data_IF_484435018352
#
_entry.id   IF_484435018352
#
_cell.length_a   1.000
_cell.length_b   1.000
_cell.length_c   1.000
_cell.angle_alpha   90.00
_cell.angle_beta   90.00
_cell.angle_gamma   90.00
#
_symmetry.space_group_name_H-M   'P 1'
#
loop_
_entity.id
_entity.type
_entity.pdbx_description
1 polymer ?
#
# COMPACT_ATOMS: atom_id res chain seq x y z
N UNK A 1 8.75 9.67 -36.82
CA UNK A 1 9.94 9.46 -36.91
C UNK A 1 9.95 9.29 -35.47
N UNK A 2 9.91 8.18 -34.87
CA UNK A 2 10.15 7.71 -33.45
C UNK A 2 11.59 8.15 -33.23
N UNK A 3 11.87 8.78 -32.80
CA UNK A 3 12.87 9.23 -32.06
C UNK A 3 13.51 7.93 -30.73
N UNK A 4 14.59 7.75 -30.64
CA UNK A 4 15.26 6.32 -30.18
C UNK A 4 15.86 7.47 -28.56
N UNK A 5 15.13 6.59 -27.30
CA UNK A 5 16.22 7.05 -26.23
C UNK A 5 17.45 7.93 -26.35
N UNK A 6 18.37 7.25 -27.53
CA UNK A 6 19.65 7.69 -27.90
C UNK A 6 20.01 8.91 -28.54
N UNK A 7 18.66 9.06 -29.44
CA UNK A 7 18.44 10.74 -30.34
C UNK A 7 17.90 11.55 -29.31
N UNK A 8 17.11 11.27 -28.42
CA UNK A 8 16.93 12.25 -27.27
C UNK A 8 18.16 12.78 -26.16
N UNK A 9 18.74 11.41 -25.51
CA UNK A 9 19.95 11.76 -25.14
C UNK A 9 21.15 12.63 -25.71
N UNK A 10 21.19 11.91 -27.15
CA UNK A 10 21.95 12.98 -27.95
C UNK A 10 21.96 15.14 -28.02
N UNK A 11 20.74 15.48 -27.66
CA UNK A 11 20.35 16.40 -28.22
C UNK A 11 19.84 17.32 -26.13
N UNK A 12 19.89 16.53 -25.56
CA UNK A 12 19.83 16.63 -24.21
C UNK A 12 21.43 16.80 -23.21
N UNK A 13 22.08 16.29 -24.05
CA UNK A 13 23.46 16.04 -23.50
C UNK A 13 24.75 16.59 -23.89
N UNK A 14 23.85 16.94 -25.26
CA UNK A 14 25.45 17.82 -26.67
C UNK A 14 26.22 18.72 -26.33
N UNK A 15 25.89 19.33 -24.98
CA UNK A 15 27.22 20.48 -24.60
C UNK A 15 27.61 19.91 -22.81
N UNK A 16 27.26 18.45 -22.38
CA UNK A 16 27.89 18.13 -21.11
C UNK A 16 28.38 17.09 -21.20
N UNK A 17 29.64 16.85 -20.00
CA UNK A 17 30.32 16.02 -19.86
C UNK A 17 29.82 14.71 -18.92
N UNK A 18 28.80 15.38 -18.48
CA UNK A 18 28.21 14.20 -17.16
C UNK A 18 27.09 14.70 -17.08
N UNK A 19 26.09 14.02 -16.27
CA UNK A 19 24.69 14.16 -16.21
C UNK A 19 24.39 13.70 -14.53
N UNK A 20 23.51 14.52 -14.09
CA UNK A 20 23.00 13.97 -12.87
C UNK A 20 22.51 12.12 -12.27
N UNK A 21 22.79 11.85 -11.67
CA UNK A 21 21.77 10.60 -11.30
C UNK A 21 21.32 10.44 -9.82
N UNK A 22 20.23 9.76 -9.44
CA UNK A 22 19.66 10.16 -8.00
C UNK A 22 20.19 9.90 -7.06
N UNK A 23 21.53 9.82 -6.79
CA UNK A 23 22.70 9.83 -5.52
C UNK A 23 22.70 10.88 -4.97
N UNK A 24 22.81 10.52 -3.63
CA UNK A 24 22.97 11.83 -2.62
C UNK A 24 23.37 11.49 -1.14
N UNK A 25 24.59 12.41 -0.99
CA UNK A 25 25.15 12.05 0.71
C UNK A 25 23.98 12.53 1.51
N UNK A 26 23.55 11.63 2.18
CA UNK A 26 22.53 12.05 3.51
C UNK A 26 23.18 11.84 4.45
N UNK A 27 22.54 12.38 5.59
CA UNK A 27 23.01 12.30 7.22
C UNK A 27 21.87 11.33 8.11
N UNK A 28 21.78 10.05 7.98
CA UNK A 28 20.87 9.07 8.84
C UNK A 28 21.70 8.91 10.07
N UNK A 29 20.76 9.21 10.82
CA UNK A 29 21.43 9.24 12.58
C UNK A 29 22.65 9.28 12.82
N UNK A 30 23.62 10.42 12.49
CA UNK A 30 24.85 11.03 12.72
C UNK A 30 25.93 10.44 11.77
N UNK A 31 25.41 9.64 10.75
CA UNK A 31 26.46 8.66 9.92
C UNK A 31 26.13 9.65 8.39
N UNK A 32 26.52 9.88 7.52
CA UNK A 32 26.90 10.58 6.37
C UNK A 32 26.87 8.89 5.43
N UNK A 33 25.38 8.81 4.82
CA UNK A 33 25.49 7.52 3.96
C UNK A 33 24.90 7.55 2.40
N UNK A 34 25.51 7.23 1.50
CA UNK A 34 25.50 7.62 0.12
C UNK A 34 23.55 6.82 -0.22
N UNK A 35 22.46 7.55 -0.18
CA UNK A 35 20.99 6.95 -0.89
C UNK A 35 20.62 7.18 -2.16
N UNK A 36 19.95 6.82 -2.53
CA UNK A 36 19.15 7.13 -3.59
C UNK A 36 17.88 7.83 -3.63
N UNK A 37 17.53 9.24 -3.98
CA UNK A 37 16.54 9.50 -4.03
C UNK A 37 15.20 9.44 -4.26
N UNK A 38 15.16 8.09 -5.04
CA UNK A 38 13.75 7.68 -5.17
C UNK A 38 13.24 7.21 -4.05
N UNK A 39 13.65 6.19 -3.07
CA UNK A 39 13.19 5.48 -2.08
C UNK A 39 13.85 5.48 -1.04
N UNK A 40 15.15 6.45 -0.98
CA UNK A 40 15.99 6.62 0.14
C UNK A 40 17.04 5.42 0.63
N UNK A 41 16.93 4.35 -0.57
CA UNK A 41 17.41 3.36 -0.21
C UNK A 41 19.52 3.75 -0.21
N UNK A 42 19.83 3.14 0.49
CA UNK A 42 21.33 2.27 0.62
C UNK A 42 22.19 2.51 -0.99
N UNK A 43 22.69 2.76 -1.42
CA UNK A 43 23.94 2.60 -2.36
C UNK A 43 24.73 1.20 -2.73
N UNK A 44 24.10 0.28 -2.39
CA UNK A 44 24.80 -0.93 -2.63
C UNK A 44 25.85 -1.25 -3.56
N UNK A 45 25.10 -0.69 -4.70
CA UNK A 45 26.51 -0.70 -6.20
C UNK A 45 26.91 0.19 -6.27
N UNK A 46 27.87 0.67 -6.52
CA UNK A 46 28.73 1.99 -6.94
C UNK A 46 29.92 1.88 -7.98
N UNK A 47 30.14 2.63 -8.76
CA UNK A 47 31.44 2.79 -9.80
C UNK A 47 31.60 4.07 -9.85
N UNK A 48 32.37 4.52 -8.54
CA UNK A 48 33.11 5.86 -8.39
C UNK A 48 34.33 5.78 -8.88
N UNK A 49 34.65 6.59 -9.41
CA UNK A 49 35.97 7.05 -10.63
C UNK A 49 37.05 7.04 -9.56
N UNK A 50 38.74 6.61 -9.76
CA UNK A 50 39.21 6.07 -8.65
C UNK A 50 39.76 7.51 -7.60
N UNK A 51 39.28 7.45 -6.69
CA UNK A 51 39.63 8.51 -5.77
C UNK A 51 38.40 9.41 -4.91
N UNK A 52 37.28 8.79 -5.62
CA UNK A 52 35.61 9.25 -5.23
C UNK A 52 35.08 8.17 -4.67
N UNK A 53 34.28 8.82 -3.52
CA UNK A 53 33.60 9.83 -3.62
C UNK A 53 34.85 10.88 -2.92
N UNK A 54 35.00 12.64 -3.38
CA UNK A 54 36.20 12.97 -2.88
C UNK A 54 35.37 14.58 -2.09
N UNK A 55 36.03 14.48 -0.78
CA UNK A 55 35.43 16.16 -0.26
C UNK A 55 34.25 16.56 0.51
N UNK A 56 33.39 17.41 0.31
CA UNK A 56 32.49 17.70 0.68
C UNK A 56 30.91 17.42 -0.07
N UNK A 57 31.22 17.21 -1.41
CA UNK A 57 30.12 17.21 -2.27
C UNK A 57 29.13 16.31 -2.04
N UNK A 58 27.73 16.15 -2.56
CA UNK A 58 26.87 15.42 -2.06
C UNK A 58 26.15 15.17 -3.11
N UNK A 59 25.68 15.73 -4.22
CA UNK A 59 25.54 14.73 -5.37
C UNK A 59 26.27 13.90 -6.35
N UNK A 60 25.64 12.62 -6.61
CA UNK A 60 26.81 12.27 -8.03
C UNK A 60 26.02 12.13 -8.96
N UNK A 61 27.46 12.70 -10.47
CA UNK A 61 26.98 12.51 -11.46
C UNK A 61 27.81 11.21 -12.45
N UNK A 62 27.42 10.98 -13.30
CA UNK A 62 28.27 10.13 -14.43
C UNK A 62 28.39 10.54 -15.33
N UNK A 63 29.78 10.35 -15.76
CA UNK A 63 30.18 10.42 -17.05
C UNK A 63 30.04 10.48 -18.72
N UNK A 64 29.48 10.95 -19.43
CA UNK A 64 29.00 10.52 -20.47
C UNK A 64 30.49 9.73 -21.45
N UNK A 65 31.62 10.53 -21.52
CA UNK A 65 32.52 9.50 -21.73
C UNK A 65 32.88 8.58 -21.02
N UNK A 66 33.16 8.15 -19.67
CA UNK A 66 33.83 6.91 -18.80
C UNK A 66 33.17 6.03 -18.46
N UNK A 67 31.44 6.85 -17.90
CA UNK A 67 30.96 6.07 -17.79
C UNK A 67 31.05 5.83 -15.98
N UNK A 68 32.19 6.26 -15.22
CA UNK A 68 32.71 6.35 -13.38
C UNK A 68 31.66 7.52 -13.07
N UNK A 69 31.39 7.56 -12.00
CA UNK A 69 30.98 8.37 -10.94
C UNK A 69 31.75 9.44 -10.69
N UNK A 70 30.91 10.20 -10.09
CA UNK A 70 32.03 11.00 -9.02
C UNK A 70 31.05 12.14 -8.51
N UNK A 71 31.04 12.74 -7.30
CA UNK A 71 30.48 13.55 -6.51
C UNK A 71 30.77 15.11 -6.55
N UNK A 72 29.64 15.25 -6.56
CA UNK A 72 29.74 16.55 -7.62
C UNK A 72 28.85 17.74 -6.41
N UNK A 73 28.83 19.78 -6.35
CA UNK A 73 28.30 20.42 -6.10
C UNK A 73 26.90 20.13 -6.26
N UNK A 74 25.81 19.89 -5.63
CA UNK A 74 24.38 19.88 -5.90
C UNK A 74 23.60 21.30 -6.59
N UNK A 75 24.48 21.95 -6.12
CA UNK A 75 23.91 23.20 -7.00
C UNK A 75 24.51 23.55 -8.42
N UNK A 76 24.86 22.53 -9.04
CA UNK A 76 25.42 22.59 -10.56
C UNK A 76 24.69 22.16 -11.38
N UNK A 77 24.30 23.56 -12.49
CA UNK A 77 23.19 22.69 -13.67
C UNK A 77 23.74 21.91 -14.49
N UNK A 78 23.27 20.71 -14.36
CA UNK A 78 23.74 19.48 -15.46
C UNK A 78 21.87 18.71 -15.11
N UNK A 79 22.23 18.20 -16.96
CA UNK A 79 20.93 17.35 -17.28
C UNK A 79 21.09 16.58 -16.51
N UNK A 80 20.22 15.70 -16.55
CA UNK A 80 19.74 14.12 -15.48
C UNK A 80 18.85 13.42 -15.82
N UNK A 81 19.10 11.94 -15.92
CA UNK A 81 18.03 10.96 -15.99
C UNK A 81 17.67 10.41 -15.07
N UNK A 82 15.87 10.83 -15.67
CA UNK A 82 15.04 10.19 -14.34
C UNK A 82 14.45 8.88 -14.94
N UNK A 83 14.15 7.90 -13.68
CA UNK A 83 13.67 6.56 -13.49
C UNK A 83 12.35 6.69 -13.22
N UNK A 84 12.03 6.41 -14.06
CA UNK A 84 10.26 5.77 -14.08
C UNK A 84 10.23 4.43 -13.97
N UNK A 85 8.81 4.22 -13.15
CA UNK A 85 8.27 2.47 -13.00
C UNK A 85 8.13 2.00 -14.21
N UNK A 86 8.50 0.44 -14.60
CA UNK A 86 8.24 -0.17 -16.10
C UNK A 86 6.66 0.08 -15.27
N UNK A 87 6.22 -0.47 -14.79
CA UNK A 87 4.91 -0.93 -14.35
C UNK A 87 3.82 0.24 -13.10
N UNK A 88 2.35 0.21 -13.34
CA UNK A 88 2.03 0.96 -12.40
C UNK A 88 0.88 0.38 -11.59
N UNK A 89 0.33 0.77 -10.39
CA UNK A 89 -0.20 -1.05 -9.80
C UNK A 89 -1.44 0.05 -9.72
N UNK A 90 -2.51 -1.07 -9.88
CA UNK A 90 -3.81 0.15 -10.27
C UNK A 90 -5.28 -0.90 -9.59
N UNK A 91 -5.96 -0.19 -9.20
CA UNK A 91 -7.45 -0.96 -9.26
C UNK A 91 -8.81 -0.54 -9.99
N UNK A 92 -9.06 -1.24 -10.14
CA UNK A 92 -10.71 -1.03 -11.17
C UNK A 92 -11.28 -0.01 -10.48
N UNK A 93 -12.22 0.73 -11.31
CA UNK A 93 -13.01 2.16 -10.74
C UNK A 93 -14.29 1.55 -9.32
N UNK A 94 -13.75 2.49 -8.18
CA UNK A 94 -14.70 2.22 -7.26
C UNK A 94 -13.83 1.52 -5.87
N UNK A 95 -12.62 0.80 -6.38
CA UNK A 95 -12.00 -0.04 -5.62
C UNK A 95 -10.47 1.07 -5.03
N UNK A 96 -10.72 1.32 -3.58
CA UNK A 96 -9.54 1.56 -2.79
C UNK A 96 -8.57 1.34 -3.26
N UNK A 97 -7.27 1.96 -3.29
CA UNK A 97 -6.03 1.36 -3.06
C UNK A 97 -5.31 1.79 -1.95
N UNK A 98 -4.63 0.65 -1.53
CA UNK A 98 -3.15 0.95 -0.11
C UNK A 98 -2.03 0.85 -1.00
N UNK A 99 -1.18 1.76 -0.79
CA UNK A 99 -0.17 1.77 -1.28
C UNK A 99 0.94 0.82 -0.51
N UNK A 100 1.00 0.54 0.78
CA UNK A 100 1.56 -0.48 1.32
C UNK A 100 1.18 -1.58 1.17
N UNK A 101 0.44 -2.43 1.15
CA UNK A 101 -0.32 -3.46 0.80
C UNK A 101 -0.05 -3.76 -0.63
N UNK A 102 -0.23 -2.96 -1.66
CA UNK A 102 -0.18 -2.77 -3.19
C UNK A 102 -1.98 -4.01 -3.27
N UNK A 103 -2.63 -3.86 -2.32
CA UNK A 103 -4.06 -4.28 -2.87
C UNK A 103 -5.41 -3.14 -3.35
N UNK A 104 -6.31 -3.72 -3.17
CA UNK A 104 -7.64 -3.09 -3.74
C UNK A 104 -8.50 -3.41 -3.06
N UNK A 105 -9.66 -2.27 -2.23
CA UNK A 105 -10.19 -2.91 -1.36
C UNK A 105 -11.67 -2.29 -1.63
N UNK A 106 -12.66 -2.93 -1.79
CA UNK A 106 -14.00 -2.28 -1.76
C UNK A 106 -15.09 -2.91 -1.33
N UNK A 107 -16.08 -1.94 -0.16
CA UNK A 107 -17.19 -2.27 0.47
C UNK A 107 -18.50 -2.46 -0.19
N UNK A 108 -18.54 -3.60 -0.26
CA UNK A 108 -20.21 -3.94 -0.85
C UNK A 108 -21.64 -4.09 0.31
N UNK A 109 -22.49 -3.52 -0.15
CA UNK A 109 -23.78 -3.59 0.55
C UNK A 109 -24.84 -4.07 0.35
N UNK A 110 -25.94 -5.18 0.78
CA UNK A 110 -27.12 -5.70 0.65
C UNK A 110 -27.87 -5.13 1.87
N UNK A 111 -28.93 -4.51 1.51
CA UNK A 111 -30.12 -3.76 2.83
C UNK A 111 -31.03 -5.31 3.35
N UNK A 112 -30.97 -6.35 2.20
CA UNK A 112 -31.59 -7.33 3.05
C UNK A 112 -30.40 -8.64 3.97
N UNK A 113 -29.25 -7.55 3.96
CA UNK A 113 -28.06 -8.39 4.74
C UNK A 113 -27.98 -9.84 4.17
N UNK A 114 -26.71 -10.22 4.54
CA UNK A 114 -25.74 -11.18 3.84
C UNK A 114 -25.11 -12.23 5.11
N UNK A 115 -25.15 -13.51 4.58
CA UNK A 115 -24.45 -14.36 5.92
C UNK A 115 -22.62 -14.09 5.02
N UNK A 116 -22.18 -15.12 6.38
CA UNK A 116 -20.79 -14.77 6.05
C UNK A 116 -20.47 -15.54 4.84
N UNK A 117 -20.87 -16.69 4.49
CA UNK A 117 -20.95 -17.64 2.78
C UNK A 117 -21.33 -16.81 2.20
N UNK A 118 -22.48 -16.19 2.09
CA UNK A 118 -22.80 -15.25 0.93
C UNK A 118 -21.84 -14.39 0.39
N UNK A 119 -21.19 -13.37 1.30
CA UNK A 119 -19.89 -12.68 1.78
C UNK A 119 -19.33 -12.79 0.68
N UNK A 120 -18.75 -13.93 1.39
CA UNK A 120 -17.64 -14.39 0.69
C UNK A 120 -17.70 -14.84 -0.92
N UNK A 121 -19.02 -15.21 -1.07
CA UNK A 121 -19.70 -15.79 -2.74
C UNK A 121 -19.25 -14.23 -3.64
N UNK A 122 -19.81 -13.40 -2.85
CA UNK A 122 -19.92 -12.31 -3.61
C UNK A 122 -18.55 -11.47 -3.13
N UNK A 123 -17.89 -11.71 -3.08
CA UNK A 123 -16.34 -11.62 -3.08
C UNK A 123 -15.62 -11.82 -4.03
N UNK A 124 -15.94 -13.29 -3.96
CA UNK A 124 -15.56 -14.25 -5.39
C UNK A 124 -15.79 -13.57 -6.62
N UNK A 125 -17.42 -13.57 -6.58
CA UNK A 125 -17.30 -13.04 -7.86
C UNK A 125 -17.00 -11.60 -8.47
N UNK A 126 -16.27 -10.71 -7.69
CA UNK A 126 -15.24 -9.57 -7.97
C UNK A 126 -14.03 -9.87 -8.69
N UNK A 127 -13.75 -11.22 -8.86
CA UNK A 127 -12.21 -11.99 -8.00
C UNK A 127 -11.48 -11.81 -6.91
N UNK A 128 -12.06 -11.30 -6.19
CA UNK A 128 -11.89 -10.85 -5.26
C UNK A 128 -11.98 -12.07 -3.73
N UNK A 129 -11.36 -11.62 -2.87
CA UNK A 129 -11.69 -12.43 -1.10
C UNK A 129 -12.37 -11.43 -0.47
N UNK A 130 -12.91 -12.19 0.76
CA UNK A 130 -13.33 -11.10 1.84
C UNK A 130 -11.94 -10.60 2.58
N UNK A 131 -12.14 -9.24 3.06
CA UNK A 131 -10.52 -8.54 3.53
C UNK A 131 -10.34 -9.66 4.54
N UNK A 132 -9.17 -9.64 4.51
CA UNK A 132 -8.06 -9.79 5.65
C UNK A 132 -7.03 -9.17 6.24
N UNK A 133 -6.85 -9.11 7.48
CA UNK A 133 -6.23 -7.77 7.90
C UNK A 133 -4.85 -8.34 8.93
N UNK A 134 -3.97 -7.16 8.34
CA UNK A 134 -2.12 -7.55 8.59
C UNK A 134 -1.77 -6.98 9.46
N UNK A 135 -2.25 -5.67 9.67
CA UNK A 135 -1.99 -4.21 10.26
C UNK A 135 -3.31 -3.26 10.64
N UNK A 136 -2.41 -2.15 11.62
CA UNK A 136 -3.35 -1.04 12.06
C UNK A 136 -3.73 -0.13 10.82
N UNK A 137 -3.09 -0.39 9.60
CA UNK A 137 -3.50 0.79 8.64
C UNK A 137 -4.32 0.14 7.43
N UNK A 138 -4.66 -1.28 7.40
CA UNK A 138 -5.88 -2.01 6.61
C UNK A 138 -7.21 -2.18 7.84
N UNK A 139 -6.63 -2.24 9.03
CA UNK A 139 -7.81 -1.99 10.36
C UNK A 139 -8.67 -1.08 10.14
N UNK A 140 -7.98 0.39 9.72
CA UNK A 140 -8.02 1.94 9.88
C UNK A 140 -8.89 2.04 8.39
N UNK A 141 -8.61 1.68 7.40
CA UNK A 141 -8.90 1.68 6.03
C UNK A 141 -10.54 0.73 6.00
N UNK A 142 -10.09 -0.27 6.51
CA UNK A 142 -11.61 -0.99 6.33
C UNK A 142 -12.82 -0.48 7.20
N UNK A 143 -12.76 0.36 8.24
CA UNK A 143 -13.37 1.48 9.00
C UNK A 143 -13.71 2.51 8.14
N UNK A 144 -12.74 3.22 7.78
CA UNK A 144 -12.99 4.38 6.44
C UNK A 144 -14.04 4.02 5.84
N UNK A 145 -13.88 3.08 4.93
CA UNK A 145 -14.92 2.20 3.95
C UNK A 145 -16.28 2.26 3.97
N UNK A 146 -16.65 1.69 5.25
CA UNK A 146 -18.03 1.66 5.85
C UNK A 146 -18.89 2.86 6.43
N UNK A 147 -17.71 4.35 6.78
CA UNK A 147 -17.85 5.07 7.33
C UNK A 147 -18.42 6.46 6.08
N UNK A 148 -18.90 5.86 4.88
CA UNK A 148 -19.07 7.14 3.52
C UNK A 148 -19.83 8.30 4.39
N UNK A 149 -19.70 9.27 4.77
CA UNK A 149 -20.32 10.73 4.98
C UNK A 149 -21.30 11.19 5.92
N UNK A 150 -21.56 10.26 6.50
CA UNK A 150 -22.75 10.73 7.91
C UNK A 150 -22.66 10.03 8.91
N UNK A 151 -22.89 10.40 10.07
CA UNK A 151 -23.42 10.29 11.25
C UNK A 151 -23.86 8.66 11.59
N UNK A 152 -22.65 7.71 12.53
CA UNK A 152 -22.90 6.50 12.29
C UNK A 152 -23.90 6.23 14.10
N UNK A 153 -25.46 5.73 13.66
CA UNK A 153 -25.43 4.91 14.63
C UNK A 153 -25.42 3.32 14.10
N UNK A 154 -24.65 2.94 15.47
CA UNK A 154 -23.83 1.66 15.57
C UNK A 154 -24.49 0.55 15.17
N UNK A 155 -25.87 0.69 15.15
CA UNK A 155 -26.25 -0.52 14.17
C UNK A 155 -25.93 -0.80 13.05
N UNK A 156 -25.70 0.41 11.94
CA UNK A 156 -25.96 0.34 11.06
C UNK A 156 -24.18 -0.05 10.01
N UNK A 157 -22.95 -0.25 10.94
CA UNK A 157 -21.74 -0.54 10.78
C UNK A 157 -21.09 -1.58 10.84
N UNK A 158 -21.70 -2.63 11.27
CA UNK A 158 -21.32 -3.90 11.36
C UNK A 158 -21.08 -4.29 10.30
N UNK A 159 -20.13 -4.81 9.95
CA UNK A 159 -19.68 -5.92 8.18
C UNK A 159 -19.19 -7.20 8.63
N UNK A 160 -19.54 -8.33 7.49
CA UNK A 160 -18.21 -9.30 7.63
C UNK A 160 -16.93 -9.17 6.87
N UNK A 161 -15.73 -9.43 7.52
CA UNK A 161 -14.40 -10.30 7.44
C UNK A 161 -14.03 -11.55 6.98
N UNK A 162 -13.43 -11.70 6.46
CA UNK A 162 -13.06 -12.37 5.93
C UNK A 162 -12.19 -13.63 7.18
N UNK A 163 -12.63 -13.55 8.00
CA UNK A 163 -11.54 -14.31 9.19
C UNK A 163 -13.20 -15.23 9.57
N UNK A 164 -12.77 -16.48 9.50
CA UNK A 164 -13.08 -17.67 10.41
C UNK A 164 -12.85 -18.60 11.26
N UNK A 165 -13.15 -19.63 12.04
CA UNK A 165 -12.47 -20.26 13.31
C UNK A 165 -13.20 -21.65 12.45
N UNK A 166 -12.24 -22.77 12.40
CA UNK A 166 -12.97 -23.72 12.03
C UNK A 166 -12.18 -24.79 13.33
N UNK A 167 -10.77 -25.26 12.78
CA UNK A 167 -10.03 -25.62 13.72
C UNK A 167 -9.21 -24.44 14.46
N UNK A 168 -8.61 -23.44 13.62
CA UNK A 168 -7.68 -22.54 14.30
C UNK A 168 -8.35 -21.04 13.41
N UNK A 169 -8.11 -20.10 13.75
CA UNK A 169 -8.39 -18.53 13.18
C UNK A 169 -7.73 -18.96 11.98
N UNK A 170 -8.48 -18.57 10.64
CA UNK A 170 -7.87 -18.17 9.60
C UNK A 170 -8.58 -17.38 8.55
N UNK A 171 -7.87 -16.79 7.60
CA UNK A 171 -8.39 -15.94 6.78
C UNK A 171 -8.85 -16.92 5.55
N UNK A 172 -9.96 -16.09 4.74
CA UNK A 172 -10.76 -16.66 3.77
C UNK A 172 -9.55 -16.95 2.13
N UNK A 173 -8.59 -15.96 2.30
CA UNK A 173 -7.88 -15.81 1.31
C UNK A 173 -6.72 -16.41 1.31
N UNK A 174 -6.16 -17.67 2.34
CA UNK A 174 -5.34 -18.20 3.23
C UNK A 174 -4.06 -17.97 3.50
N UNK A 175 -3.99 -16.38 3.99
CA UNK A 175 -3.05 -15.37 4.22
C UNK A 175 -2.90 -15.55 5.93
N UNK A 176 -1.48 -15.45 6.18
CA UNK A 176 -1.30 -15.77 7.67
C UNK A 176 -2.32 -14.99 8.70
N UNK A 177 -2.79 -15.72 10.27
CA UNK A 177 -3.32 -14.99 10.95
C UNK A 177 -2.17 -14.11 11.85
N UNK A 178 -1.96 -13.15 11.51
CA UNK A 178 -0.60 -12.03 12.24
C UNK A 178 -1.01 -10.72 13.10
N UNK A 179 -2.32 -11.06 12.59
CA UNK A 179 -2.70 -9.36 13.37
C UNK A 179 -3.90 -10.07 14.01
N UNK A 180 -4.64 -8.66 14.72
CA UNK A 180 -5.64 -8.97 15.89
C UNK A 180 -6.34 -7.56 16.25
N UNK A 181 -7.16 -7.58 15.60
CA UNK A 181 -8.15 -5.94 16.59
C UNK A 181 -9.49 -6.59 17.76
N UNK A 182 -9.38 -7.62 18.18
CA UNK A 182 -10.61 -7.87 19.06
C UNK A 182 -11.60 -7.06 19.77
N UNK A 183 -12.45 -6.96 20.19
CA UNK A 183 -13.26 -6.08 21.02
C UNK A 183 -13.03 -6.36 22.56
N UNK A 184 -13.29 -5.70 23.35
CA UNK A 184 -13.23 -6.10 24.64
C UNK A 184 -13.93 -7.74 24.66
N UNK A 185 -12.94 -8.62 25.11
CA UNK A 185 -14.21 -9.79 25.82
C UNK A 185 -13.98 -10.88 24.50
N UNK A 186 -13.52 -10.45 23.07
CA UNK A 186 -13.48 -11.63 22.56
C UNK A 186 -11.84 -11.81 21.74
N UNK A 187 -12.11 -13.15 21.17
CA UNK A 187 -12.88 -14.18 20.90
C UNK A 187 -13.30 -15.09 22.12
N UNK A 188 -15.02 -15.04 22.17
CA UNK A 188 -15.29 -15.61 23.24
C UNK A 188 -16.03 -17.21 22.39
N UNK A 189 -16.16 -16.94 21.37
CA UNK A 189 -16.23 -18.48 20.54
C UNK A 189 -17.36 -19.40 21.46
N UNK A 190 -18.67 -18.50 21.85
CA UNK A 190 -19.33 -19.44 22.57
C UNK A 190 -20.72 -19.75 21.22
N UNK A 191 -20.99 -21.30 21.60
CA UNK A 191 -22.35 -21.86 21.05
C UNK A 191 -21.75 -21.91 18.75
N UNK A 192 -20.76 -21.97 18.65
CA UNK A 192 -20.06 -22.19 17.54
C UNK A 192 -19.96 -20.58 16.53
N UNK A 193 -19.90 -19.61 17.15
CA UNK A 193 -19.79 -18.17 16.83
C UNK A 193 -18.20 -18.20 15.70
N UNK A 194 -18.37 -19.07 14.95
CA UNK A 194 -17.41 -18.80 14.56
C UNK A 194 -16.75 -18.22 12.69
N UNK A 195 -17.41 -16.97 12.55
CA UNK A 195 -17.35 -16.48 11.99
C UNK A 195 -17.12 -14.97 12.39
N UNK A 196 -16.34 -13.78 12.19
CA UNK A 196 -15.91 -12.75 12.54
C UNK A 196 -16.68 -11.27 11.89
N UNK A 197 -17.07 -10.75 12.69
CA UNK A 197 -17.76 -9.35 12.47
C UNK A 197 -17.16 -8.23 13.01
N UNK A 198 -17.38 -7.02 11.93
CA UNK A 198 -16.30 -5.65 12.48
C UNK A 198 -17.11 -4.46 12.84
N UNK A 199 -16.97 -4.05 13.65
CA UNK A 199 -17.86 -3.32 14.21
C UNK A 199 -17.36 -1.71 15.06
N UNK A 200 -17.73 -0.59 15.56
CA UNK A 200 -17.38 0.32 16.20
C UNK A 200 -17.57 -0.02 17.41
N UNK A 201 -16.39 0.30 18.45
CA UNK A 201 -16.07 -0.01 20.03
C UNK A 201 -15.77 1.27 20.35
N UNK A 202 -16.42 1.83 21.57
CA UNK A 202 -16.39 3.31 22.14
C UNK A 202 -17.92 4.09 22.21
N UNK A 203 -17.62 4.63 22.84
CA UNK A 203 -18.81 6.31 23.21
C UNK A 203 -18.38 7.38 22.30
N UNK A 204 -19.51 7.98 22.02
CA UNK A 204 -19.63 9.51 21.32
C UNK A 204 -19.95 10.42 22.80
N UNK A 205 -18.97 11.07 23.07
CA UNK A 205 -18.21 11.81 24.42
C UNK A 205 -18.24 13.08 23.77
N UNK A 206 -19.13 14.56 24.20
CA UNK A 206 -19.63 15.84 24.28
C UNK A 206 -19.04 16.23 22.90
N UNK A 207 -19.08 15.34 21.57
CA UNK A 207 -18.92 16.00 20.22
C UNK A 207 -17.57 15.37 19.36
N UNK A 208 -16.60 14.70 20.50
CA UNK A 208 -15.98 13.41 20.11
C UNK A 208 -16.50 12.41 20.08
N UNK A 209 -16.01 11.86 18.63
CA UNK A 209 -16.22 10.19 18.16
C UNK A 209 -14.94 9.69 18.66
N UNK A 210 -14.66 9.14 19.75
CA UNK A 210 -13.71 7.97 19.83
C UNK A 210 -13.54 6.27 19.08
N UNK A 211 -14.58 6.37 18.32
CA UNK A 211 -14.98 4.83 17.61
C UNK A 211 -13.29 4.45 17.63
N UNK A 212 -13.21 3.10 17.88
CA UNK A 212 -12.20 2.22 17.01
C UNK A 212 -12.76 0.75 16.59
N UNK A 213 -12.23 0.80 15.46
CA UNK A 213 -13.00 -0.32 14.74
C UNK A 213 -12.38 -1.52 15.26
N UNK A 214 -13.16 -2.24 15.87
CA UNK A 214 -12.96 -3.85 16.58
C UNK A 214 -13.82 -5.09 15.81
N UNK A 215 -13.38 -6.81 16.00
CA UNK A 215 -13.97 -7.48 15.91
C UNK A 215 -14.39 -8.43 16.96
N UNK A 216 -15.67 -8.89 16.15
CA UNK A 216 -16.32 -9.62 17.67
C UNK A 216 -16.74 -11.06 16.70
N UNK A 217 -16.92 -12.19 17.32
CA UNK A 217 -17.62 -13.41 16.76
C UNK A 217 -19.05 -13.66 16.67
N UNK A 218 -19.66 -14.12 15.73
CA UNK A 218 -21.05 -14.22 15.31
C UNK A 218 -21.29 -15.74 14.51
N UNK A 219 -22.75 -15.60 14.57
CA UNK A 219 -23.20 -16.93 14.02
C UNK A 219 -23.07 -16.61 12.53
N UNK A 220 -22.24 -17.73 11.61
CA UNK A 220 -21.84 -17.53 10.14
C UNK A 220 -23.28 -17.52 9.06
N UNK A 221 -24.71 -17.39 9.72
CA UNK A 221 -25.82 -17.32 9.28
C UNK A 221 -26.40 -16.20 9.70
N UNK A 222 -25.72 -15.39 10.59
CA UNK A 222 -26.27 -14.13 11.26
C UNK A 222 -25.89 -13.36 10.25
N UNK A 223 -27.15 -11.89 9.55
CA UNK A 223 -26.97 -10.99 8.59
C UNK A 223 -26.73 -9.84 8.59
N UNK A 224 -25.45 -9.26 8.07
CA UNK A 224 -24.78 -7.92 7.77
C UNK A 224 -25.52 -7.62 6.80
N UNK A 225 -25.24 -6.23 6.57
CA UNK A 225 -25.39 -5.33 5.56
C UNK A 225 -24.17 -5.10 4.78
N UNK A 226 -23.22 -5.43 4.96
CA UNK A 226 -21.93 -5.06 4.45
C UNK A 226 -20.65 -6.07 4.64
N UNK A 227 -20.00 -5.88 3.67
CA UNK A 227 -18.46 -6.86 3.38
C UNK A 227 -17.92 -5.83 2.78
N UNK A 228 -16.27 -6.14 2.90
CA UNK A 228 -15.33 -5.58 2.32
C UNK A 228 -14.60 -6.93 1.94
N UNK A 229 -14.38 -6.17 0.07
CA UNK A 229 -13.73 -7.79 -0.47
C UNK A 229 -12.00 -6.59 -0.54
N UNK A 230 -11.05 -7.49 -0.88
CA UNK A 230 -9.78 -7.40 -1.03
C UNK A 230 -9.21 -8.20 -2.14
N UNK A 231 -8.54 -7.48 -3.08
CA UNK A 231 -7.71 -8.49 -4.29
C UNK A 231 -6.31 -7.47 -4.46
N UNK A 232 -5.50 -8.31 -5.07
CA UNK A 232 -4.13 -7.62 -5.77
C UNK A 232 -4.62 -6.36 -6.80
N UNK A 233 -3.73 -5.38 -6.61
CA UNK A 233 -3.80 -4.96 -7.66
C UNK A 233 -3.04 -4.78 -8.83
N UNK A 234 -3.84 -4.59 -9.86
CA UNK A 234 -3.22 -4.97 -11.27
C UNK A 234 -2.00 -4.29 -12.37
N UNK A 235 -1.12 -4.98 -12.22
CA UNK A 235 0.31 -4.04 -13.01
C UNK A 235 0.08 -4.09 -13.99
N UNK A 236 0.41 -2.52 -14.18
CA UNK A 236 0.11 -1.82 -15.40
C UNK A 236 0.92 -1.55 -16.43
N UNK A 237 1.12 -2.02 -17.55
CA UNK A 237 3.08 -1.20 -18.21
C UNK A 237 2.69 0.61 -18.28
N UNK A 238 3.56 1.44 -18.53
CA UNK A 238 3.01 2.69 -17.91
C UNK A 238 3.65 2.98 -20.25
N UNK A 239 4.75 2.15 -20.55
CA UNK A 239 4.52 2.58 -22.00
C UNK A 239 4.41 0.90 -22.64
N UNK A 240 2.74 0.99 -22.91
CA UNK A 240 2.34 0.21 -23.94
C UNK A 240 1.00 1.39 -24.54
N UNK A 241 1.50 1.73 -25.23
CA UNK A 241 0.60 1.72 -26.44
C UNK A 241 1.20 1.51 -28.25
N UNK A 242 0.45 0.96 -28.99
CA UNK A 242 1.27 0.44 -30.37
C UNK A 242 1.70 1.32 -31.07
#
# INVERSE_FOLDING_TARGET
MIRTFADFADDAFRNFTDFWIGGQLTNVNSALIWLWKWHDSIMKYNDWAPGEPYGNKKCVSVSLAKAWWTSNDCNLTKPYVCRIPAHVLVCEDGWTFLEKTKMCYKMFADLSGISFPSASELCQKQNANMVSIHNDEENTLVGKLTSLGKVLDTSTVTLWIGLNYNITWTWTDGTPYDYQAWGQYDPNNIGSQNCVNFYPEGASESGYNSYIMKWDTSYCGDRFQRTVCKKQAKIVPIFQNP
#
